data_IF_364385145326
#
_entry.id   IF_364385145326
#
_cell.length_a   1.000
_cell.length_b   1.000
_cell.length_c   1.000
_cell.angle_alpha   90.00
_cell.angle_beta   90.00
_cell.angle_gamma   90.00
#
_symmetry.space_group_name_H-M   'P 1'
#
loop_
_entity.id
_entity.type
_entity.pdbx_description
1 polymer ?
#
# COMPACT_ATOMS: atom_id res chain seq x y z
N UNK A 1 -14.84 6.36 -3.27
CA UNK A 1 -13.28 5.56 -2.99
C UNK A 1 -12.95 4.55 -4.21
N UNK A 2 -13.84 3.61 -3.75
CA UNK A 2 -13.73 2.31 -5.15
C UNK A 2 -12.84 2.97 -6.41
N UNK A 3 -14.45 3.51 -7.07
CA UNK A 3 -14.26 4.28 -8.13
C UNK A 3 -12.94 5.16 -8.51
N UNK A 4 -12.51 5.69 -7.41
CA UNK A 4 -11.14 6.60 -7.67
C UNK A 4 -9.97 5.82 -7.91
N UNK A 5 -9.97 4.49 -6.68
CA UNK A 5 -8.94 3.55 -6.66
C UNK A 5 -9.25 3.15 -8.06
N UNK A 6 -10.20 3.08 -8.61
CA UNK A 6 -10.04 1.70 -9.86
C UNK A 6 -9.70 2.68 -11.03
N UNK A 7 -9.63 3.76 -11.40
CA UNK A 7 -8.92 4.82 -12.13
C UNK A 7 -7.71 5.17 -12.02
N UNK A 8 -7.58 5.67 -10.75
CA UNK A 8 -5.37 5.03 -10.20
C UNK A 8 -5.37 3.81 -10.82
N UNK A 9 -5.53 2.80 -10.19
CA UNK A 9 -5.01 1.48 -11.12
C UNK A 9 -5.29 1.45 -12.57
N UNK A 10 -5.91 1.61 -13.54
CA UNK A 10 -5.98 1.65 -14.58
C UNK A 10 -4.97 2.76 -15.44
N UNK A 11 -5.30 4.18 -14.95
CA UNK A 11 -3.97 5.18 -15.24
C UNK A 11 -3.02 5.65 -15.52
N UNK A 12 -2.46 4.40 -14.30
CA UNK A 12 -1.41 3.81 -13.81
C UNK A 12 -0.84 2.87 -14.76
N UNK A 13 -1.48 1.96 -15.51
CA UNK A 13 -1.34 0.59 -16.21
C UNK A 13 -0.99 -0.27 -15.22
N UNK A 14 -1.23 -0.37 -13.83
CA UNK A 14 -1.17 -1.17 -12.63
C UNK A 14 -2.11 -2.34 -12.71
N UNK A 15 -1.75 -3.44 -12.16
CA UNK A 15 -2.56 -4.72 -12.26
C UNK A 15 -3.43 -4.53 -10.99
N UNK A 16 -3.00 -4.23 -10.01
CA UNK A 16 -4.18 -3.80 -8.70
C UNK A 16 -3.13 -2.61 -7.97
N UNK A 17 -3.93 -3.02 -6.59
CA UNK A 17 -3.95 -1.60 -5.78
C UNK A 17 -4.06 -2.02 -4.32
N UNK A 18 -3.04 -1.40 -3.17
CA UNK A 18 -3.07 -1.39 -1.74
C UNK A 18 -3.58 -0.12 -0.99
N UNK A 19 -4.81 0.22 -0.70
CA UNK A 19 -4.45 1.61 0.13
C UNK A 19 -4.20 1.59 1.05
N UNK A 20 -3.69 2.57 1.74
CA UNK A 20 -3.22 2.77 3.43
C UNK A 20 -3.60 3.82 3.79
N UNK A 21 -4.30 3.44 5.16
CA UNK A 21 -4.20 5.03 6.09
C UNK A 21 -3.36 5.18 7.02
N UNK A 22 -2.64 6.00 7.45
CA UNK A 22 -2.08 6.09 9.17
C UNK A 22 -3.33 7.20 9.50
N UNK A 23 -3.79 6.91 10.72
CA UNK A 23 -4.77 7.61 11.78
C UNK A 23 -3.73 8.75 12.42
N UNK A 24 -4.17 9.63 12.68
CA UNK A 24 -3.62 10.71 13.40
C UNK A 24 -3.00 10.15 14.99
N UNK A 25 -1.73 10.65 14.69
CA UNK A 25 -1.26 10.20 16.41
C UNK A 25 -0.57 8.76 16.04
N UNK A 26 -0.83 8.16 14.88
CA UNK A 26 -0.15 6.20 15.30
C UNK A 26 0.88 6.73 14.47
N UNK A 27 1.38 5.25 14.87
CA UNK A 27 3.01 4.51 14.20
C UNK A 27 2.48 3.73 13.08
N UNK A 28 1.54 3.43 12.45
CA UNK A 28 1.50 2.27 11.68
C UNK A 28 0.39 2.85 10.76
N UNK A 29 0.41 1.96 9.33
CA UNK A 29 -0.71 2.08 8.27
C UNK A 29 -1.72 0.70 8.36
N UNK A 30 -2.72 0.85 7.94
CA UNK A 30 -3.72 0.11 7.96
C UNK A 30 -4.34 0.11 6.67
N UNK A 31 -3.86 -1.13 6.15
CA UNK A 31 -4.61 -1.50 4.52
C UNK A 31 -6.15 -1.31 5.03
N UNK A 32 -6.64 -0.40 4.14
CA UNK A 32 -8.31 0.00 4.01
C UNK A 32 -8.83 0.03 2.50
N UNK A 33 -8.05 -0.62 1.56
CA UNK A 33 -8.75 -0.85 0.19
C UNK A 33 -8.21 -2.32 -0.48
N UNK A 34 -8.29 -3.30 -1.17
CA UNK A 34 -7.47 -4.00 -2.33
C UNK A 34 -8.41 -3.76 -3.08
N UNK A 35 -7.56 -3.50 -4.41
CA UNK A 35 -8.54 -3.67 -6.20
C UNK A 35 -7.31 -4.50 -6.56
N UNK A 36 -8.04 -5.22 -7.69
CA UNK A 36 -8.00 -6.24 -8.54
C UNK A 36 -7.10 -7.33 -8.32
N UNK A 37 -7.50 -7.79 -6.66
CA UNK A 37 -6.80 -8.91 -6.18
C UNK A 37 -8.18 -9.35 -4.88
N UNK A 38 -8.21 -10.12 -4.36
CA UNK A 38 -9.23 -11.24 -3.48
C UNK A 38 -8.02 -10.25 -1.90
N UNK A 39 -9.05 -9.90 -0.87
CA UNK A 39 -8.61 -8.98 -0.01
C UNK A 39 -7.56 -10.23 0.71
N UNK A 40 -8.14 -11.35 1.20
CA UNK A 40 -7.19 -12.69 1.87
C UNK A 40 -5.85 -12.26 1.48
N UNK A 41 -5.21 -12.37 0.08
CA UNK A 41 -3.89 -12.46 -0.42
C UNK A 41 -3.30 -11.14 -0.03
N UNK A 42 -4.03 -9.92 0.70
CA UNK A 42 -2.98 -8.90 1.69
C UNK A 42 -3.04 -8.79 3.09
N UNK A 43 -3.92 -10.09 3.54
CA UNK A 43 -3.64 -10.42 4.98
C UNK A 43 -2.69 -10.12 5.48
N UNK A 44 -1.24 -10.65 4.88
CA UNK A 44 0.31 -10.39 5.94
C UNK A 44 -0.16 -8.78 5.98
N UNK A 45 -0.17 -8.14 4.71
CA UNK A 45 -0.27 -6.76 5.18
C UNK A 45 -1.00 -5.86 5.15
N UNK A 46 -1.80 -6.13 5.73
CA UNK A 46 -3.04 -5.70 6.95
C UNK A 46 -2.98 -4.28 7.75
N UNK A 47 -1.39 -4.34 8.70
CA UNK A 47 -1.11 -3.62 9.47
C UNK A 47 0.39 -3.83 8.85
N UNK A 48 0.83 -2.62 9.05
CA UNK A 48 2.20 -2.35 8.69
C UNK A 48 2.90 -0.98 9.57
N UNK A 49 4.01 -1.44 10.65
CA UNK A 49 4.55 -0.35 11.23
C UNK A 49 5.37 0.84 10.69
N UNK A 50 5.60 2.00 10.79
CA UNK A 50 6.08 2.77 9.71
C UNK A 50 7.87 2.88 10.39
N UNK A 51 8.20 1.77 11.69
CA UNK A 51 9.56 1.40 11.81
C UNK A 51 9.89 0.21 10.57
N UNK A 52 8.57 -0.66 10.19
CA UNK A 52 8.98 -1.67 9.03
C UNK A 52 10.06 -1.02 7.82
N UNK A 53 10.57 -2.02 7.68
CA UNK A 53 11.50 -1.99 6.27
C UNK A 53 10.39 -2.31 5.07
N UNK A 54 9.44 -1.59 4.91
CA UNK A 54 7.96 -1.91 4.03
C UNK A 54 8.48 -0.66 2.73
N UNK A 55 8.03 -0.95 1.28
CA UNK A 55 8.23 0.18 0.58
C UNK A 55 7.40 1.24 1.20
N UNK A 56 5.89 0.68 1.55
CA UNK A 56 5.12 2.16 1.64
C UNK A 56 5.21 2.90 3.14
N UNK A 57 5.59 1.91 4.17
CA UNK A 57 6.33 2.88 4.98
C UNK A 57 7.62 3.61 4.77
N UNK A 58 8.46 3.47 3.78
CA UNK A 58 9.70 4.79 3.56
C UNK A 58 9.12 5.36 2.75
N UNK A 59 7.78 5.31 1.48
CA UNK A 59 7.26 6.17 1.44
C UNK A 59 6.55 7.15 2.00
N UNK A 60 6.01 6.84 3.03
CA UNK A 60 5.40 7.73 4.55
C UNK A 60 6.35 8.92 4.73
N UNK A 61 7.13 7.77 5.21
CA UNK A 61 8.20 8.23 6.28
C UNK A 61 9.20 9.10 5.44
N UNK A 62 9.71 9.31 3.98
CA UNK A 62 10.09 10.21 3.18
C UNK A 62 9.59 11.09 2.60
N UNK A 63 8.24 10.70 2.56
CA UNK A 63 7.45 11.53 1.49
C UNK A 63 7.58 11.45 0.28
N UNK A 64 7.85 10.63 -0.59
CA UNK A 64 8.32 10.23 -2.00
C UNK A 64 7.80 8.89 -2.52
N UNK A 65 7.50 8.89 -3.73
CA UNK A 65 7.14 7.90 -4.66
C UNK A 65 8.84 7.27 -4.28
N UNK A 66 8.25 6.02 -4.11
CA UNK A 66 9.21 4.46 -4.19
C UNK A 66 8.87 3.38 -5.12
N UNK A 67 9.72 3.28 -5.65
CA UNK A 67 9.81 2.28 -6.88
C UNK A 67 10.71 0.90 -6.87
N UNK A 68 9.78 0.19 -6.53
CA UNK A 68 10.41 -1.39 -6.26
C UNK A 68 11.23 -1.75 -7.60
N UNK A 69 11.98 -2.68 -7.26
CA UNK A 69 12.54 -3.31 -8.26
C UNK A 69 12.00 -5.08 -8.49
N UNK A 70 11.29 -5.51 -7.52
CA UNK A 70 11.06 -6.77 -7.37
C UNK A 70 9.70 -7.25 -5.90
N UNK A 71 9.62 -8.41 -5.91
CA UNK A 71 8.15 -8.73 -5.11
C UNK A 71 9.19 -9.21 -3.76
N UNK A 72 10.80 -9.38 -3.87
CA UNK A 72 11.22 -9.81 -2.86
C UNK A 72 11.42 -8.43 -1.88
N UNK A 73 11.14 -6.94 -2.23
CA UNK A 73 10.95 -5.76 -1.80
C UNK A 73 9.92 -5.56 -1.27
N UNK A 74 8.60 -6.65 -1.29
CA UNK A 74 7.29 -6.99 -0.24
C UNK A 74 7.26 -7.77 0.49
N UNK A 75 8.28 -8.80 0.60
CA UNK A 75 8.41 -9.87 1.33
C UNK A 75 8.32 -9.54 2.81
#
# INVERSE_FOLDING_TARGET
METAMAAVVRESGAYGGLLYALPPGEDALWLVMVAGAPHELATPWRRIALTDPMPVADAVRERRLVWIGGQEELA
#
